data_IF_412273749505
#
_entry.id   IF_412273749505
#
_cell.length_a   1.000
_cell.length_b   1.000
_cell.length_c   1.000
_cell.angle_alpha   90.00
_cell.angle_beta   90.00
_cell.angle_gamma   90.00
#
_symmetry.space_group_name_H-M   'P 1'
#
loop_
_entity.id
_entity.type
_entity.pdbx_description
1 polymer ?
#
# COMPACT_ATOMS: atom_id res chain seq x y z
N UNK A 1 4.36 23.30 5.47
CA UNK A 1 5.16 22.81 4.86
C UNK A 1 4.69 21.33 4.41
N UNK A 2 3.97 21.41 3.17
CA UNK A 2 3.34 19.33 2.95
C UNK A 2 4.66 18.75 2.81
N UNK A 3 4.41 17.48 3.71
CA UNK A 3 5.30 16.93 4.02
C UNK A 3 5.32 16.01 2.89
N UNK A 4 6.63 15.48 2.14
CA UNK A 4 6.52 15.09 0.75
C UNK A 4 7.06 14.04 1.45
N UNK A 5 6.92 12.80 0.55
CA UNK A 5 7.70 11.42 0.84
C UNK A 5 8.06 10.46 -0.58
N UNK A 6 9.20 9.81 -0.49
CA UNK A 6 9.49 9.21 -1.76
C UNK A 6 9.00 8.01 -1.84
N UNK A 7 8.12 7.54 -2.98
CA UNK A 7 7.71 5.97 -3.59
C UNK A 7 8.41 5.38 -3.83
N UNK A 8 8.69 4.30 -2.83
CA UNK A 8 9.86 3.23 -3.14
C UNK A 8 9.61 1.96 -4.27
N UNK A 9 8.15 2.05 -5.37
CA UNK A 9 7.92 1.88 -6.51
C UNK A 9 8.31 2.50 -7.92
N UNK A 10 7.61 3.55 -7.71
CA UNK A 10 7.44 4.77 -8.41
C UNK A 10 8.44 5.48 -8.85
N UNK A 11 9.25 5.68 -7.38
CA UNK A 11 9.94 6.86 -7.77
C UNK A 11 9.48 8.34 -6.94
N UNK A 12 8.45 8.78 -7.02
CA UNK A 12 8.05 9.51 -7.11
C UNK A 12 7.87 10.58 -5.87
N UNK A 13 8.19 11.58 -5.90
CA UNK A 13 8.06 12.24 -4.72
C UNK A 13 6.73 12.99 -4.77
N UNK A 14 5.72 12.59 -3.57
CA UNK A 14 4.41 12.82 -3.62
C UNK A 14 3.79 13.23 -1.83
N UNK A 15 3.10 13.94 -1.68
CA UNK A 15 2.85 14.11 -0.39
C UNK A 15 2.18 12.87 0.45
N UNK A 16 2.35 13.20 1.69
CA UNK A 16 2.25 11.66 2.65
C UNK A 16 0.78 11.65 2.30
N UNK A 17 0.04 12.58 1.64
CA UNK A 17 -1.19 11.90 2.11
C UNK A 17 -1.85 11.08 1.10
N UNK A 18 -1.18 10.84 -0.09
CA UNK A 18 -0.73 10.03 -0.94
C UNK A 18 -0.31 8.73 -1.10
N UNK A 19 0.27 8.82 0.67
CA UNK A 19 0.61 7.36 0.48
C UNK A 19 -0.13 6.59 2.12
N UNK A 20 -0.84 5.45 1.89
CA UNK A 20 -1.77 4.85 2.99
C UNK A 20 -0.88 4.61 4.58
N UNK A 21 -1.64 5.15 5.64
CA UNK A 21 -1.37 4.72 6.78
C UNK A 21 -0.97 3.93 7.22
N UNK A 22 0.24 3.56 7.46
CA UNK A 22 0.80 2.17 8.54
C UNK A 22 1.42 2.20 10.28
N UNK A 23 0.81 2.19 10.53
CA UNK A 23 1.31 2.04 12.20
C UNK A 23 2.38 1.82 12.58
N UNK A 24 2.91 0.91 11.80
CA UNK A 24 4.16 -0.14 12.45
C UNK A 24 5.43 0.23 11.03
N UNK A 25 5.48 1.66 10.88
CA UNK A 25 5.92 2.02 10.12
C UNK A 25 6.67 3.06 10.90
N UNK A 26 8.12 3.28 10.53
CA UNK A 26 8.61 4.51 10.96
C UNK A 26 8.33 5.69 11.00
N UNK A 27 7.79 6.06 9.40
CA UNK A 27 7.14 7.37 9.41
C UNK A 27 5.25 7.17 10.10
N UNK A 28 4.84 6.26 10.15
CA UNK A 28 3.71 6.31 10.62
C UNK A 28 2.43 5.55 8.80
N UNK A 29 3.89 5.80 7.63
CA UNK A 29 2.91 5.69 6.25
C UNK A 29 3.65 4.59 5.75
N UNK A 30 2.71 4.34 4.41
CA UNK A 30 3.81 2.86 3.64
C UNK A 30 4.78 3.46 2.70
N UNK A 31 6.06 3.05 2.48
CA UNK A 31 6.99 3.01 1.67
C UNK A 31 6.02 3.26 -0.20
N UNK A 32 4.86 3.04 -0.49
CA UNK A 32 4.55 2.84 -1.72
C UNK A 32 3.52 3.61 -1.63
N UNK A 33 3.04 4.81 -2.79
CA UNK A 33 2.11 5.44 -2.70
C UNK A 33 1.11 5.11 -3.20
N UNK A 34 -0.54 5.07 -2.67
CA UNK A 34 -1.68 4.72 -3.00
C UNK A 34 -1.84 3.93 -4.53
N UNK A 35 -1.35 4.43 -5.57
CA UNK A 35 -1.38 4.32 -6.79
C UNK A 35 -1.00 3.02 -6.93
N UNK A 36 0.29 3.04 -6.37
CA UNK A 36 1.48 1.72 -6.71
C UNK A 36 0.67 0.48 -5.88
N UNK A 37 0.36 0.59 -4.78
CA UNK A 37 -0.56 -0.23 -4.04
C UNK A 37 -1.46 -0.78 -4.12
N UNK A 38 -2.56 0.28 -5.23
CA UNK A 38 -3.55 -0.34 -5.73
C UNK A 38 -3.36 -1.18 -7.04
N UNK A 39 -2.33 -0.77 -7.99
CA UNK A 39 -1.81 -1.73 -8.73
C UNK A 39 -1.29 -2.78 -8.28
N UNK A 40 -0.87 -2.83 -6.93
CA UNK A 40 -0.24 -4.22 -6.33
C UNK A 40 -1.01 -4.79 -5.92
N UNK A 41 -2.15 -4.40 -5.72
CA UNK A 41 -3.46 -5.22 -4.95
C UNK A 41 -4.26 -5.65 -6.12
N UNK A 42 -4.24 -5.29 -7.28
CA UNK A 42 -4.83 -5.85 -8.47
C UNK A 42 -3.91 -6.84 -8.76
N UNK A 43 -2.45 -6.98 -9.25
CA UNK A 43 -2.08 -7.51 -9.38
C UNK A 43 -1.52 -8.95 -8.47
N UNK A 44 -1.79 -8.89 -7.58
CA UNK A 44 -1.74 -9.71 -6.61
C UNK A 44 -3.62 -10.30 -6.52
N UNK A 45 -4.53 -9.71 -6.76
CA UNK A 45 -5.71 -10.28 -6.56
C UNK A 45 -5.80 -11.45 -7.98
N UNK A 46 -5.42 -11.04 -8.99
CA UNK A 46 -5.51 -11.68 -10.27
C UNK A 46 -4.99 -12.98 -10.17
N UNK A 47 -3.55 -12.61 -9.38
CA UNK A 47 -2.20 -14.37 -9.65
C UNK A 47 -3.09 -15.27 -8.70
N UNK A 48 -3.16 -14.63 -7.75
CA UNK A 48 -3.61 -15.37 -6.32
C UNK A 48 -5.30 -15.83 -6.10
N UNK A 49 -6.01 -15.66 -7.07
CA UNK A 49 -7.65 -15.64 -6.88
C UNK A 49 -8.02 -16.89 -6.96
N UNK A 50 -7.25 -17.93 -7.14
CA UNK A 50 -7.73 -19.61 -6.83
C UNK A 50 -7.40 -19.88 -5.79
N UNK A 51 -6.18 -18.73 -4.66
CA UNK A 51 -5.50 -19.83 -3.36
C UNK A 51 -6.74 -18.69 -2.37
N UNK A 52 -7.70 -18.00 -2.21
CA UNK A 52 -7.99 -17.15 -1.65
C UNK A 52 -8.79 -17.99 -0.70
N UNK A 53 -8.63 -18.74 0.11
CA UNK A 53 -9.28 -19.67 1.25
C UNK A 53 -9.91 -18.30 2.35
N UNK A 54 -11.60 -18.85 1.82
CA UNK A 54 -12.53 -17.43 3.45
C UNK A 54 -11.33 -17.94 4.40
N UNK A 55 -10.56 -17.19 5.10
CA UNK A 55 -9.75 -16.62 6.20
C UNK A 55 -11.37 -16.46 7.26
N UNK A 56 -12.01 -17.83 8.32
CA UNK A 56 -12.92 -17.33 9.23
C UNK A 56 -12.67 -16.24 10.04
N UNK A 57 -13.17 -14.77 9.74
CA UNK A 57 -12.69 -13.75 11.01
C UNK A 57 -13.34 -15.15 12.13
N UNK A 58 -12.74 -15.43 13.39
CA UNK A 58 -13.24 -15.69 14.49
C UNK A 58 -13.59 -14.33 14.92
N UNK A 59 -14.86 -14.56 15.62
CA UNK A 59 -15.24 -13.42 16.23
C UNK A 59 -15.13 -13.36 17.47
#
# INVERSE_FOLDING_TARGET
MPEVKRCGQCGKLLPISEFHKKKNSKDGHQAMCRSCKAEYGRAWYVMNKPKRKKVAHHA
#
